data_IF_586843762159
#
_entry.id   IF_586843762159
#
_cell.length_a   1.000
_cell.length_b   1.000
_cell.length_c   1.000
_cell.angle_alpha   90.00
_cell.angle_beta   90.00
_cell.angle_gamma   90.00
#
_symmetry.space_group_name_H-M   'P 1'
#
loop_
_entity.id
_entity.type
_entity.pdbx_description
1 polymer ?
#
# COMPACT_ATOMS: atom_id res chain seq x y z
N UNK A 1 -62.61 -40.74 -44.63
CA UNK A 1 -60.93 -40.72 -44.83
C UNK A 1 -60.46 -39.45 -45.16
N UNK A 2 -61.22 -38.79 -46.17
CA UNK A 2 -60.80 -37.58 -46.32
C UNK A 2 -60.17 -36.60 -44.96
N UNK A 3 -61.38 -36.62 -44.49
CA UNK A 3 -61.24 -35.52 -42.93
C UNK A 3 -60.27 -36.26 -42.25
N UNK A 4 -59.53 -37.03 -42.07
CA UNK A 4 -58.84 -38.04 -40.90
C UNK A 4 -57.06 -37.54 -41.96
N UNK A 5 -57.11 -37.84 -43.08
CA UNK A 5 -55.76 -37.17 -44.19
C UNK A 5 -55.39 -35.87 -43.80
N UNK A 6 -56.55 -34.97 -43.63
CA UNK A 6 -56.49 -33.70 -43.77
C UNK A 6 -56.12 -33.20 -42.69
N UNK A 7 -56.25 -33.87 -41.85
CA UNK A 7 -56.21 -33.20 -40.26
C UNK A 7 -54.54 -33.65 -40.21
N UNK A 8 -53.93 -34.63 -40.27
CA UNK A 8 -53.03 -35.63 -40.01
C UNK A 8 -51.77 -34.58 -40.62
N UNK A 9 -52.14 -34.41 -42.70
CA UNK A 9 -51.06 -33.34 -43.19
C UNK A 9 -51.05 -32.12 -42.40
N UNK A 10 -52.08 -31.62 -41.93
CA UNK A 10 -52.37 -30.19 -41.16
C UNK A 10 -51.15 -29.80 -39.64
N UNK A 11 -51.44 -31.36 -39.26
CA UNK A 11 -50.62 -31.52 -38.03
C UNK A 11 -49.33 -31.87 -38.07
N UNK A 12 -48.84 -32.05 -39.25
CA UNK A 12 -47.44 -32.38 -39.85
C UNK A 12 -46.79 -31.09 -39.95
N UNK A 13 -47.78 -30.21 -41.22
CA UNK A 13 -47.09 -29.40 -41.16
C UNK A 13 -46.77 -28.24 -39.88
N UNK A 14 -47.63 -28.47 -38.99
CA UNK A 14 -47.68 -27.31 -37.85
C UNK A 14 -46.35 -27.73 -37.12
N UNK A 15 -46.02 -29.17 -36.92
CA UNK A 15 -44.86 -29.22 -36.67
C UNK A 15 -43.77 -29.02 -37.08
N UNK A 16 -43.73 -29.23 -38.40
CA UNK A 16 -42.54 -28.73 -39.53
C UNK A 16 -42.09 -27.24 -39.25
N UNK A 17 -43.12 -26.46 -38.86
CA UNK A 17 -43.28 -24.93 -38.87
C UNK A 17 -42.60 -24.43 -37.63
N UNK A 18 -43.05 -25.32 -36.25
CA UNK A 18 -42.70 -25.14 -34.99
C UNK A 18 -41.11 -25.27 -35.01
N UNK A 19 -40.40 -26.94 -35.76
CA UNK A 19 -39.45 -27.27 -35.86
C UNK A 19 -38.36 -26.38 -36.60
N UNK A 20 -38.84 -25.89 -37.10
CA UNK A 20 -38.26 -25.26 -38.49
C UNK A 20 -38.15 -23.34 -37.53
N UNK A 21 -39.15 -23.04 -37.07
CA UNK A 21 -38.92 -21.51 -36.09
C UNK A 21 -37.84 -21.52 -34.86
N UNK A 22 -38.16 -22.91 -34.45
CA UNK A 22 -37.27 -22.71 -33.09
C UNK A 22 -35.71 -23.17 -33.53
N UNK A 23 -35.54 -23.91 -34.58
CA UNK A 23 -34.31 -23.67 -35.44
C UNK A 23 -33.92 -22.74 -35.81
N UNK A 24 -34.39 -22.02 -36.05
CA UNK A 24 -34.20 -20.47 -36.68
C UNK A 24 -34.01 -19.85 -35.40
N UNK A 25 -34.91 -19.76 -34.28
CA UNK A 25 -34.48 -18.89 -33.42
C UNK A 25 -33.24 -19.46 -32.44
N UNK A 26 -32.87 -20.24 -32.26
CA UNK A 26 -31.64 -21.35 -31.48
C UNK A 26 -30.67 -20.59 -32.47
N UNK A 27 -30.18 -20.64 -33.78
CA UNK A 27 -29.05 -20.66 -34.40
C UNK A 27 -28.86 -18.80 -34.96
N UNK A 28 -30.37 -18.46 -34.85
CA UNK A 28 -30.21 -16.25 -34.95
C UNK A 28 -29.73 -16.03 -33.33
N UNK A 29 -30.34 -16.73 -32.37
CA UNK A 29 -30.42 -15.63 -31.16
C UNK A 29 -29.63 -16.22 -30.07
N UNK A 30 -29.51 -17.61 -30.06
CA UNK A 30 -28.92 -18.58 -28.72
C UNK A 30 -27.13 -18.78 -28.76
N UNK A 31 -27.19 -18.95 -30.32
CA UNK A 31 -25.98 -19.97 -30.92
C UNK A 31 -24.43 -19.14 -30.38
N UNK A 32 -24.93 -17.85 -31.04
CA UNK A 32 -23.53 -16.90 -31.39
C UNK A 32 -23.06 -16.66 -29.68
N UNK A 33 -24.25 -15.98 -28.96
CA UNK A 33 -23.51 -15.33 -27.42
C UNK A 33 -22.97 -16.54 -26.40
N UNK A 34 -24.06 -17.61 -26.56
CA UNK A 34 -23.12 -18.66 -25.95
C UNK A 34 -21.94 -19.51 -26.34
N UNK A 35 -21.46 -19.34 -27.96
CA UNK A 35 -19.89 -19.94 -28.49
C UNK A 35 -19.38 -18.58 -28.20
N UNK A 36 -19.43 -17.26 -27.87
CA UNK A 36 -18.89 -16.41 -27.18
C UNK A 36 -18.29 -16.22 -25.97
N UNK A 37 -19.43 -16.78 -25.12
CA UNK A 37 -19.31 -17.05 -23.80
C UNK A 37 -18.33 -18.47 -23.71
N UNK A 38 -18.51 -19.51 -24.38
CA UNK A 38 -18.13 -20.40 -24.06
C UNK A 38 -16.43 -20.32 -24.25
N UNK A 39 -16.22 -19.79 -25.65
CA UNK A 39 -14.82 -19.33 -25.94
C UNK A 39 -14.17 -18.54 -24.91
N UNK A 40 -14.94 -17.54 -24.26
CA UNK A 40 -14.13 -16.80 -23.40
C UNK A 40 -14.33 -17.10 -22.14
N UNK A 41 -15.05 -18.41 -21.70
CA UNK A 41 -14.77 -19.26 -20.33
C UNK A 41 -13.41 -20.09 -21.06
N UNK A 42 -13.05 -20.51 -22.01
CA UNK A 42 -11.99 -21.34 -22.05
C UNK A 42 -10.53 -20.47 -22.45
N UNK A 43 -10.73 -19.37 -22.58
CA UNK A 43 -9.24 -18.24 -22.34
C UNK A 43 -9.40 -18.11 -20.95
N UNK A 44 -10.23 -17.69 -19.91
CA UNK A 44 -9.90 -17.61 -18.24
C UNK A 44 -9.32 -18.71 -17.86
N UNK A 45 -9.82 -19.88 -18.76
CA UNK A 45 -9.36 -21.44 -18.25
C UNK A 45 -7.97 -21.59 -18.41
N UNK A 46 -7.12 -20.93 -19.07
CA UNK A 46 -5.57 -20.93 -20.05
C UNK A 46 -5.00 -19.51 -19.28
N UNK A 47 -5.60 -19.03 -18.34
CA UNK A 47 -5.13 -17.69 -17.72
C UNK A 47 -5.40 -16.57 -18.41
N UNK A 48 -5.48 -16.41 -19.70
CA UNK A 48 -5.56 -15.73 -20.83
C UNK A 48 -7.10 -15.00 -20.68
N UNK A 49 -7.02 -13.57 -20.13
CA UNK A 49 -7.71 -12.08 -19.97
C UNK A 49 -7.31 -11.18 -20.46
N UNK A 50 -6.47 -11.07 -21.83
CA UNK A 50 -6.06 -9.95 -23.10
C UNK A 50 -7.38 -10.27 -23.58
N UNK A 51 -9.00 -10.43 -23.84
CA UNK A 51 -9.75 -10.44 -24.79
C UNK A 51 -10.91 -9.89 -24.46
N UNK A 52 -11.89 -9.14 -25.20
CA UNK A 52 -13.38 -8.96 -24.90
C UNK A 52 -14.62 -9.51 -25.39
N UNK A 53 -15.36 -9.47 -24.41
CA UNK A 53 -16.73 -10.09 -24.73
C UNK A 53 -17.57 -8.60 -25.51
N UNK A 54 -17.57 -8.67 -26.84
CA UNK A 54 -18.67 -8.06 -27.40
C UNK A 54 -19.64 -8.53 -27.78
N UNK A 55 -20.55 -8.18 -27.53
CA UNK A 55 -22.20 -8.61 -27.92
C UNK A 55 -23.04 -7.90 -28.02
N UNK A 56 -23.64 -6.99 -28.70
CA UNK A 56 -24.30 -6.03 -28.56
C UNK A 56 -26.20 -6.00 -28.64
N UNK A 57 -26.66 -6.24 -28.16
CA UNK A 57 -27.86 -6.86 -27.51
C UNK A 57 -28.69 -6.27 -26.32
N UNK A 58 -29.98 -5.85 -26.49
CA UNK A 58 -30.39 -5.45 -25.29
C UNK A 58 -31.44 -6.61 -24.65
N UNK A 59 -30.72 -7.63 -24.83
CA UNK A 59 -31.71 -8.79 -24.44
C UNK A 59 -31.09 -9.78 -23.19
N UNK A 60 -31.55 -10.87 -22.62
CA UNK A 60 -31.34 -11.42 -21.19
C UNK A 60 -30.13 -11.59 -21.70
N UNK A 61 -29.56 -12.47 -22.99
CA UNK A 61 -28.31 -12.57 -23.34
C UNK A 61 -27.17 -11.60 -23.42
N UNK A 62 -27.26 -10.62 -23.94
CA UNK A 62 -26.76 -9.55 -23.78
C UNK A 62 -26.05 -8.33 -22.58
N UNK A 63 -27.58 -8.99 -21.23
CA UNK A 63 -27.00 -8.74 -19.91
C UNK A 63 -26.26 -9.75 -19.29
N UNK A 64 -26.03 -11.06 -19.95
CA UNK A 64 -25.60 -11.83 -19.54
C UNK A 64 -24.04 -11.25 -20.07
N UNK A 65 -23.82 -11.51 -20.85
CA UNK A 65 -22.57 -10.79 -21.76
C UNK A 65 -21.69 -9.86 -21.07
N UNK A 66 -22.72 -9.00 -20.70
CA UNK A 66 -21.96 -7.70 -20.22
C UNK A 66 -21.77 -7.76 -18.81
N UNK A 67 -22.21 -8.82 -18.14
CA UNK A 67 -22.30 -9.25 -16.81
C UNK A 67 -20.96 -10.01 -16.63
N UNK A 68 -20.87 -10.98 -17.36
CA UNK A 68 -19.11 -11.71 -17.63
C UNK A 68 -18.33 -10.44 -18.29
N UNK A 69 -18.26 -9.94 -19.19
CA UNK A 69 -17.14 -8.56 -19.52
C UNK A 69 -16.53 -7.96 -17.64
N UNK A 70 -17.87 -7.49 -17.10
CA UNK A 70 -17.11 -6.57 -16.11
C UNK A 70 -16.58 -7.85 -14.92
N UNK A 71 -16.93 -8.89 -14.93
CA UNK A 71 -16.94 -10.36 -13.95
C UNK A 71 -15.05 -10.34 -14.40
N UNK A 72 -15.36 -10.66 -15.78
CA UNK A 72 -13.90 -10.22 -16.22
C UNK A 72 -12.55 -9.51 -16.08
N UNK A 73 -13.01 -8.48 -16.37
CA UNK A 73 -12.35 -6.93 -16.42
C UNK A 73 -11.97 -7.26 -14.77
N UNK A 74 -13.00 -6.94 -13.71
CA UNK A 74 -12.84 -7.23 -12.07
C UNK A 74 -11.48 -8.58 -11.93
N UNK A 75 -11.76 -9.41 -12.60
CA UNK A 75 -10.37 -10.38 -12.45
C UNK A 75 -9.25 -9.83 -12.70
N UNK A 76 -9.45 -9.34 -13.74
CA UNK A 76 -7.73 -8.70 -14.43
C UNK A 76 -7.33 -7.60 -13.62
N UNK A 77 -8.10 -6.81 -13.69
CA UNK A 77 -7.71 -5.90 -12.10
C UNK A 77 -6.71 -6.23 -10.57
N UNK A 78 -7.81 -7.48 -10.40
CA UNK A 78 -7.00 -8.42 -8.84
C UNK A 78 -5.68 -8.95 -9.61
N UNK A 79 -5.94 -9.05 -10.62
CA UNK A 79 -4.93 -9.50 -10.89
C UNK A 79 -3.43 -8.85 -11.07
N UNK A 80 -3.67 -8.06 -11.77
CA UNK A 80 -2.60 -6.88 -12.36
C UNK A 80 -2.70 -6.33 -10.50
N UNK A 81 -3.66 -6.09 -9.13
CA UNK A 81 -2.92 -5.80 -8.22
C UNK A 81 -2.79 -6.84 -7.41
N UNK A 82 -2.37 -8.06 -7.33
CA UNK A 82 -1.75 -9.19 -7.23
C UNK A 82 -0.29 -8.94 -7.47
N UNK A 83 0.08 -8.87 -8.49
CA UNK A 83 1.38 -8.90 -9.45
C UNK A 83 1.78 -7.75 -8.59
N UNK A 84 1.29 -6.51 -8.82
CA UNK A 84 2.01 -5.49 -8.46
C UNK A 84 2.44 -5.92 -6.63
N UNK A 85 1.63 -6.10 -5.96
CA UNK A 85 1.95 -6.40 -4.46
C UNK A 85 3.26 -7.15 -4.26
N UNK A 86 3.46 -8.27 -5.27
CA UNK A 86 4.02 -9.80 -4.90
C UNK A 86 5.45 -8.81 -5.68
N UNK A 87 5.44 -8.05 -6.29
CA UNK A 87 6.59 -7.30 -7.11
C UNK A 87 6.90 -6.57 -6.11
N UNK A 88 6.33 -5.53 -5.72
CA UNK A 88 7.10 -4.49 -4.49
C UNK A 88 7.48 -5.40 -3.18
N UNK A 89 6.57 -6.11 -2.81
CA UNK A 89 7.12 -7.23 -1.96
C UNK A 89 8.80 -8.12 -1.83
N UNK A 90 8.76 -8.53 -3.43
CA UNK A 90 10.12 -8.90 -3.68
C UNK A 90 11.49 -8.02 -3.63
N UNK A 91 11.02 -6.75 -4.24
CA UNK A 91 11.89 -5.70 -4.07
C UNK A 91 12.40 -5.48 -2.77
N UNK A 92 11.23 -5.39 -1.46
CA UNK A 92 11.26 -5.23 -0.30
C UNK A 92 12.22 -6.42 0.23
N UNK A 93 12.35 -7.41 0.09
CA UNK A 93 12.68 -8.45 -0.01
C UNK A 93 14.45 -8.59 -0.70
N UNK A 94 14.47 -7.86 -1.44
CA UNK A 94 16.13 -7.99 -2.25
C UNK A 94 16.94 -6.65 -1.61
N UNK A 95 16.13 -5.61 -1.10
CA UNK A 95 16.98 -4.75 -0.16
C UNK A 95 17.46 -5.13 0.89
N UNK A 96 16.32 -6.00 1.54
CA UNK A 96 16.42 -6.33 2.95
C UNK A 96 17.65 -7.30 2.86
N UNK A 97 17.74 -8.41 1.95
CA UNK A 97 19.16 -8.88 1.94
C UNK A 97 20.34 -8.41 1.70
N UNK A 98 20.39 -7.21 0.85
CA UNK A 98 21.45 -6.83 0.63
C UNK A 98 21.91 -5.83 2.08
N UNK A 99 21.14 -5.45 2.86
CA UNK A 99 21.27 -4.06 3.58
C UNK A 99 21.79 -5.32 4.72
N UNK A 100 21.10 -6.18 4.98
CA UNK A 100 21.50 -7.34 5.81
C UNK A 100 22.96 -7.70 6.17
N UNK A 101 23.41 -7.85 4.42
CA UNK A 101 24.51 -8.10 3.91
C UNK A 101 25.41 -7.38 4.64
N UNK A 102 25.52 -6.19 4.68
CA UNK A 102 26.81 -5.64 5.05
C UNK A 102 27.16 -5.45 6.71
N UNK A 103 26.30 -5.57 7.52
CA UNK A 103 26.19 -5.56 8.76
C UNK A 103 26.87 -7.07 9.14
N UNK A 104 27.01 -8.20 8.42
CA UNK A 104 27.08 -9.25 8.33
C UNK A 104 28.97 -9.44 8.19
N UNK A 105 28.95 -8.85 6.70
CA UNK A 105 30.31 -8.86 6.33
C UNK A 105 30.49 -7.90 7.29
N UNK A 106 31.11 -7.04 7.79
CA UNK A 106 31.35 -6.21 9.20
C UNK A 106 31.59 -7.15 10.29
N UNK A 107 30.61 -7.75 10.68
CA UNK A 107 30.54 -8.56 11.68
C UNK A 107 32.10 -9.93 11.85
N UNK A 108 31.49 -10.08 10.06
CA UNK A 108 32.62 -11.50 9.79
C UNK A 108 34.13 -10.89 10.17
N UNK A 109 34.25 -9.77 9.36
CA UNK A 109 35.68 -9.19 9.37
C UNK A 109 36.21 -8.81 10.83
N UNK A 110 34.93 -8.48 11.61
CA UNK A 110 35.64 -8.33 13.43
C UNK A 110 35.77 -9.62 13.81
N UNK A 111 35.52 -10.68 13.87
CA UNK A 111 35.42 -12.56 14.15
C UNK A 111 36.86 -12.81 13.38
N UNK A 112 37.18 -12.72 12.56
CA UNK A 112 38.68 -12.75 11.60
C UNK A 112 39.86 -12.25 12.52
N UNK A 113 39.42 -10.94 12.88
CA UNK A 113 40.64 -9.94 13.53
C UNK A 113 40.58 -10.26 14.94
N UNK A 114 39.45 -10.93 15.43
CA UNK A 114 39.84 -11.22 16.84
C UNK A 114 40.01 -12.84 16.91
N UNK A 115 40.13 -13.71 15.86
CA UNK A 115 40.81 -14.91 16.11
C UNK A 115 42.29 -14.66 15.60
N UNK A 116 42.28 -13.66 14.80
CA UNK A 116 44.05 -13.44 14.38
C UNK A 116 44.74 -12.75 15.94
N UNK A 117 44.11 -12.30 16.82
CA UNK A 117 44.59 -11.39 17.34
C UNK A 117 44.62 -12.42 18.59
N UNK A 118 43.96 -13.51 19.13
CA UNK A 118 44.05 -14.85 20.28
C UNK A 118 45.05 -15.28 19.51
N UNK A 119 45.55 -15.63 18.25
CA UNK A 119 46.40 -16.44 17.93
C UNK A 119 47.83 -15.62 17.71
N UNK A 120 47.95 -14.84 17.47
CA UNK A 120 49.40 -13.41 18.16
C UNK A 120 48.72 -12.07 18.80
N UNK A 121 48.97 -12.23 19.91
CA UNK A 121 48.44 -11.17 21.26
C UNK A 121 49.57 -10.05 20.83
N UNK A 122 49.01 -9.08 20.25
CA UNK A 122 50.03 -7.72 19.65
C UNK A 122 48.91 -7.15 21.15
N UNK A 123 49.98 -5.53 21.82
CA UNK A 123 49.65 -5.33 22.96
C UNK A 123 48.61 -4.02 22.83
N UNK A 124 47.48 -4.21 22.49
CA UNK A 124 46.65 -3.54 22.41
C UNK A 124 45.32 -3.12 22.74
N UNK A 125 44.98 -3.31 23.94
CA UNK A 125 43.78 -3.57 24.51
C UNK A 125 42.75 -2.48 24.05
N UNK A 126 43.31 -1.47 23.27
CA UNK A 126 42.45 -0.48 23.30
C UNK A 126 41.83 -0.95 22.09
N UNK A 127 42.18 -1.42 21.14
CA UNK A 127 41.60 -2.01 19.79
C UNK A 127 40.96 -3.05 20.00
N UNK A 128 41.07 -4.11 20.92
CA UNK A 128 40.28 -5.10 21.19
C UNK A 128 38.68 -5.03 21.82
N UNK A 129 38.83 -3.47 22.52
CA UNK A 129 38.10 -3.03 22.86
C UNK A 129 36.88 -2.21 22.08
N UNK A 130 37.32 -1.47 21.40
CA UNK A 130 36.75 -0.96 20.22
C UNK A 130 36.12 -1.83 19.21
N UNK A 131 36.87 -2.97 18.90
CA UNK A 131 36.08 -4.12 18.09
C UNK A 131 34.68 -4.46 19.01
N UNK A 132 35.17 -4.97 19.67
CA UNK A 132 33.70 -5.17 20.81
C UNK A 132 32.71 -4.31 20.90
N UNK A 133 33.16 -2.93 20.62
CA UNK A 133 32.37 -2.41 21.06
C UNK A 133 31.51 -1.77 19.48
N UNK A 134 32.52 -2.03 18.47
CA UNK A 134 31.87 -2.20 17.03
C UNK A 134 30.92 -3.28 16.87
N UNK A 135 31.13 -4.17 17.30
CA UNK A 135 30.25 -5.42 17.30
C UNK A 135 28.97 -5.93 17.51
N UNK A 136 28.72 -5.28 18.77
CA UNK A 136 27.78 -5.00 19.58
C UNK A 136 26.87 -3.55 19.08
N UNK A 137 27.23 -2.86 18.62
CA UNK A 137 26.59 -1.71 17.46
C UNK A 137 26.06 -2.42 16.21
N UNK A 138 27.05 -3.10 15.44
CA UNK A 138 26.08 -3.92 14.31
C UNK A 138 24.91 -5.60 14.60
N UNK A 139 25.38 -5.87 16.24
CA UNK A 139 24.11 -6.75 16.25
C UNK A 139 23.08 -6.41 16.68
N UNK A 140 23.24 -5.31 17.30
CA UNK A 140 21.73 -4.01 17.88
C UNK A 140 21.76 -3.72 17.06
N UNK A 141 22.21 -3.20 15.57
CA UNK A 141 21.58 -2.81 14.23
C UNK A 141 21.06 -3.77 13.44
N UNK A 142 21.16 -4.90 13.84
CA UNK A 142 20.79 -6.49 12.95
C UNK A 142 19.78 -6.61 13.57
N UNK A 143 19.26 -6.54 15.46
CA UNK A 143 18.04 -6.74 15.78
C UNK A 143 16.92 -5.97 15.52
N UNK A 144 17.20 -4.64 15.72
CA UNK A 144 16.74 -3.63 15.29
C UNK A 144 15.85 -3.88 14.24
N UNK A 145 16.76 -3.88 13.11
CA UNK A 145 16.17 -4.52 11.83
C UNK A 145 15.09 -5.57 11.59
N UNK A 146 15.43 -6.68 12.53
CA UNK A 146 14.47 -7.84 12.21
C UNK A 146 13.24 -7.24 12.87
N UNK A 147 13.26 -6.70 13.71
CA UNK A 147 12.04 -6.15 14.73
C UNK A 147 10.97 -5.11 13.74
N UNK A 148 11.69 -4.57 12.87
CA UNK A 148 11.17 -3.42 11.66
C UNK A 148 10.69 -4.44 10.79
N UNK A 149 11.07 -5.20 10.62
CA UNK A 149 10.93 -6.48 9.26
C UNK A 149 9.29 -7.06 9.60
N UNK A 150 9.38 -7.33 11.09
CA UNK A 150 8.51 -8.01 11.92
C UNK A 150 7.50 -6.95 11.90
N UNK A 151 7.54 -5.80 11.97
CA UNK A 151 6.83 -4.82 12.45
C UNK A 151 5.60 -4.52 10.69
N UNK A 152 6.92 -4.58 9.87
CA UNK A 152 5.88 -4.09 8.30
C UNK A 152 5.06 -5.64 8.32
N UNK A 153 5.50 -6.84 8.25
CA UNK A 153 4.72 -7.97 8.39
C UNK A 153 3.90 -8.24 8.69
N UNK A 154 3.35 -7.32 9.85
CA UNK A 154 2.43 -7.41 10.90
C UNK A 154 1.24 -6.24 10.41
N UNK A 155 1.68 -5.69 10.18
CA UNK A 155 1.17 -4.40 9.21
C UNK A 155 0.31 -5.01 8.36
N UNK A 156 0.71 -5.18 7.33
CA UNK A 156 0.43 -5.95 6.07
C UNK A 156 -0.94 -6.79 6.58
N UNK A 157 -0.14 -7.89 7.62
CA UNK A 157 -1.53 -8.63 7.77
C UNK A 157 -2.73 -8.43 8.52
N UNK A 158 -2.38 -7.46 9.03
CA UNK A 158 -3.18 -7.30 10.47
C UNK A 158 -4.69 -6.07 9.55
N UNK A 159 -6.17 -6.24 9.60
CA UNK A 159 -7.48 -5.85 8.69
C UNK A 159 -7.18 -4.30 9.64
N UNK A 160 -7.39 -3.50 8.64
CA UNK A 160 -8.13 -1.64 9.33
C UNK A 160 -9.16 -2.20 9.75
N UNK A 161 -8.93 -1.21 11.19
CA UNK A 161 -10.17 -1.49 12.35
C UNK A 161 -10.79 -0.30 12.18
N UNK A 162 -11.84 -0.36 11.14
CA UNK A 162 -12.93 1.40 11.33
C UNK A 162 -13.40 1.80 12.71
N UNK A 163 -13.07 3.20 13.24
CA UNK A 163 -13.61 3.40 14.28
C UNK A 163 -14.56 4.86 14.07
N UNK A 164 -15.80 5.22 14.78
CA UNK A 164 -16.09 6.24 13.88
C UNK A 164 -15.81 7.65 16.01
N UNK A 165 -15.41 8.06 15.58
CA UNK A 165 -14.66 9.42 16.07
C UNK A 165 -15.49 10.44 16.37
N UNK A 166 -15.83 11.75 17.26
CA UNK A 166 -16.08 12.65 17.19
C UNK A 166 -14.73 13.57 16.66
N UNK A 167 -14.81 14.40 15.92
CA UNK A 167 -14.11 15.58 15.64
C UNK A 167 -13.50 16.24 16.89
N UNK A 168 -14.06 16.65 17.41
CA UNK A 168 -13.68 17.49 19.02
C UNK A 168 -13.07 16.17 20.05
N UNK A 169 -13.14 15.07 19.87
CA UNK A 169 -12.62 14.08 20.44
C UNK A 169 -11.12 14.09 20.10
N UNK A 170 -11.21 13.32 18.49
CA UNK A 170 -9.79 13.36 17.62
C UNK A 170 -9.00 14.33 17.99
N UNK A 171 -9.53 15.48 17.65
CA UNK A 171 -8.53 16.82 18.00
C UNK A 171 -8.21 16.79 19.03
N UNK A 172 -8.64 16.58 20.53
CA UNK A 172 -8.31 16.44 21.81
C UNK A 172 -7.18 15.79 21.75
N UNK A 173 -7.57 14.30 21.53
CA UNK A 173 -6.36 13.17 21.05
C UNK A 173 -4.79 13.79 20.21
N UNK A 174 -5.48 14.50 19.62
CA UNK A 174 -4.11 15.23 18.53
C UNK A 174 -3.37 16.21 19.48
N UNK A 175 -4.52 17.46 20.03
CA UNK A 175 -3.60 18.26 20.52
C UNK A 175 -2.53 17.40 21.81
N UNK A 176 -3.07 16.55 22.94
CA UNK A 176 -2.58 15.87 23.83
C UNK A 176 -1.10 15.21 23.13
N UNK A 177 -1.18 14.50 22.19
CA UNK A 177 0.01 13.89 21.73
C UNK A 177 0.85 14.70 21.05
N UNK A 178 0.68 15.97 20.25
CA UNK A 178 1.63 16.70 20.26
C UNK A 178 2.25 17.99 21.09
N UNK A 179 1.60 17.90 22.45
CA UNK A 179 1.85 18.67 23.12
C UNK A 179 3.13 17.73 24.12
N UNK A 180 3.02 15.97 24.16
CA UNK A 180 3.67 14.99 24.85
C UNK A 180 5.29 15.32 23.89
N UNK A 181 5.33 15.79 22.65
CA UNK A 181 5.80 15.44 21.48
C UNK A 181 7.06 16.61 21.40
N UNK A 182 6.01 17.58 21.24
CA UNK A 182 6.42 19.17 21.66
C UNK A 182 7.38 19.50 22.90
N UNK A 183 6.60 19.51 24.35
CA UNK A 183 7.53 18.89 25.13
C UNK A 183 9.07 18.02 25.41
N UNK A 184 8.71 16.90 24.71
CA UNK A 184 10.16 15.76 24.26
C UNK A 184 11.22 16.43 23.92
N UNK A 185 11.10 17.34 22.26
CA UNK A 185 11.68 17.56 22.00
C UNK A 185 12.28 19.33 21.62
N UNK A 186 11.48 20.14 22.68
CA UNK A 186 11.41 21.17 22.50
C UNK A 186 11.27 22.36 21.68
N UNK A 187 10.08 21.41 20.48
CA UNK A 187 10.04 22.78 19.61
C UNK A 187 9.02 23.17 19.72
N UNK A 188 7.79 24.10 18.58
CA UNK A 188 7.01 24.80 19.02
C UNK A 188 6.45 24.06 17.71
N UNK A 189 5.02 23.40 18.28
CA UNK A 189 4.49 23.11 17.13
C UNK A 189 2.47 23.92 17.49
N UNK A 190 2.45 24.22 16.14
CA UNK A 190 0.79 24.59 15.89
C UNK A 190 0.33 23.57 14.87
N UNK A 191 -1.42 24.04 15.36
CA UNK A 191 -1.97 23.46 14.92
C UNK A 191 -3.47 23.98 13.99
N UNK A 192 -3.95 23.87 13.18
CA UNK A 192 -4.97 24.18 12.54
C UNK A 192 -5.64 23.30 12.06
N UNK A 193 -7.06 23.52 12.41
CA UNK A 193 -8.40 22.08 11.89
C UNK A 193 -9.13 22.94 10.63
N UNK A 194 -8.89 22.51 9.77
CA UNK A 194 -9.67 23.60 8.78
C UNK A 194 -10.57 22.55 8.07
N UNK A 195 -10.76 21.06 8.89
CA UNK A 195 -11.35 20.30 8.53
C UNK A 195 -13.13 20.64 8.39
N UNK A 196 -14.06 20.62 7.80
CA UNK A 196 -15.76 20.63 8.02
C UNK A 196 -16.04 19.72 8.51
N UNK A 197 -15.58 18.62 9.65
CA UNK A 197 -16.23 16.99 9.80
C UNK A 197 -16.69 17.49 11.06
N UNK A 198 -17.91 16.21 11.35
CA UNK A 198 -18.61 16.08 12.59
C UNK A 198 -17.70 15.04 13.13
N UNK A 199 -17.42 14.08 12.54
CA UNK A 199 -16.74 12.59 12.96
C UNK A 199 -15.86 12.03 12.44
N UNK A 200 -14.83 11.35 13.05
CA UNK A 200 -13.79 10.63 11.64
C UNK A 200 -13.86 9.53 11.55
N UNK A 201 -14.00 9.11 10.75
CA UNK A 201 -14.56 7.29 10.54
C UNK A 201 -12.97 6.78 10.04
N UNK A 202 -12.41 6.46 10.54
CA UNK A 202 -11.15 5.41 10.47
C UNK A 202 -10.42 4.89 11.33
N UNK A 203 -9.14 3.74 10.93
CA UNK A 203 -8.79 3.45 11.77
C UNK A 203 -7.53 4.85 12.47
N UNK A 204 -8.41 4.66 13.93
CA UNK A 204 -7.76 6.14 14.53
C UNK A 204 -6.09 5.99 14.95
N UNK A 205 -6.27 4.31 15.18
CA UNK A 205 -4.80 4.33 15.64
C UNK A 205 -3.72 3.74 14.70
N UNK A 206 -4.14 3.74 13.33
CA UNK A 206 -2.91 3.48 12.35
C UNK A 206 -2.93 5.14 11.84
N UNK A 207 -4.02 6.11 11.97
CA UNK A 207 -3.98 7.62 11.85
C UNK A 207 -2.91 8.22 12.89
N UNK A 208 -2.86 7.83 13.98
CA UNK A 208 -1.53 8.49 14.84
C UNK A 208 -0.57 7.98 14.67
N UNK A 209 -0.36 6.68 14.04
CA UNK A 209 0.65 6.02 14.41
C UNK A 209 1.68 7.21 12.66
N UNK A 210 0.82 7.09 11.89
CA UNK A 210 1.14 7.76 11.02
C UNK A 210 1.44 9.50 11.35
N UNK A 211 0.99 9.75 12.20
CA UNK A 211 1.18 11.51 12.72
C UNK A 211 2.22 11.16 13.65
N UNK A 212 2.61 10.22 14.40
CA UNK A 212 3.66 10.13 15.65
C UNK A 212 5.10 9.97 14.79
N UNK A 213 4.90 9.55 13.57
CA UNK A 213 6.39 8.96 12.38
C UNK A 213 6.50 9.83 11.86
N UNK A 214 6.04 10.89 11.28
CA UNK A 214 5.96 12.00 10.27
C UNK A 214 6.23 13.15 11.64
N UNK A 215 5.33 13.65 12.85
CA UNK A 215 5.82 14.70 13.60
C UNK A 215 7.64 14.08 14.08
N UNK A 216 7.90 12.73 14.57
CA UNK A 216 9.32 12.81 14.81
C UNK A 216 10.19 13.18 13.69
N UNK A 217 10.03 12.56 12.97
CA UNK A 217 11.00 12.82 11.48
C UNK A 217 10.94 14.32 11.62
N UNK A 218 9.85 15.50 11.61
CA UNK A 218 9.92 16.95 11.49
C UNK A 218 10.48 17.40 12.92
N UNK A 219 10.43 16.97 13.70
CA UNK A 219 11.27 17.22 15.36
C UNK A 219 12.57 17.26 14.91
N UNK A 220 12.89 15.93 13.88
CA UNK A 220 14.69 16.06 14.27
C UNK A 220 15.29 16.90 13.18
N UNK A 221 14.34 17.16 12.11
CA UNK A 221 14.65 17.93 10.93
C UNK A 221 14.63 19.59 10.82
N UNK A 222 13.56 19.72 11.85
CA UNK A 222 13.72 21.20 12.29
C UNK A 222 14.29 21.88 12.58
N UNK A 223 14.41 23.18 12.81
CA UNK A 223 15.25 24.00 13.38
C UNK A 223 14.28 24.40 15.09
N UNK A 224 13.10 24.92 14.70
CA UNK A 224 12.44 25.59 16.38
C UNK A 224 10.46 25.13 15.82
N UNK A 225 9.85 25.25 14.82
CA UNK A 225 8.62 25.54 14.27
C UNK A 225 8.84 24.31 13.55
N UNK A 226 6.93 24.23 13.81
CA UNK A 226 6.53 22.96 12.98
C UNK A 226 4.76 23.44 12.59
N UNK A 227 4.34 23.58 11.69
CA UNK A 227 3.06 23.54 11.32
C UNK A 227 2.17 22.61 10.79
N UNK A 228 1.20 22.24 11.68
CA UNK A 228 0.57 21.10 11.26
C UNK A 228 -1.34 21.23 10.96
N UNK A 229 -2.02 21.16 9.57
CA UNK A 229 -3.00 21.30 9.10
C UNK A 229 -3.91 19.79 9.12
N UNK A 230 -5.01 20.06 9.62
CA UNK A 230 -5.57 18.92 9.12
C UNK A 230 -6.94 19.97 8.45
N UNK A 231 -7.62 18.80 7.34
CA UNK A 231 -8.23 19.16 5.97
C UNK A 231 -9.00 18.13 5.81
N UNK A 232 -10.18 18.09 5.12
CA UNK A 232 -11.03 17.03 4.16
C UNK A 232 -11.13 17.48 2.82
N UNK A 233 -10.51 16.74 1.99
CA UNK A 233 -10.55 16.70 0.21
C UNK A 233 -10.98 15.61 -0.41
N UNK A 234 -11.89 15.55 -1.58
CA UNK A 234 -12.48 14.65 -1.78
C UNK A 234 -12.83 12.99 -1.10
N UNK A 235 -13.59 13.05 0.00
CA UNK A 235 -13.76 12.51 0.91
C UNK A 235 -12.26 11.70 1.50
N UNK A 236 -10.85 12.33 1.28
CA UNK A 236 -9.70 11.84 2.41
C UNK A 236 -9.35 13.49 3.41
N UNK A 237 -9.15 12.29 4.53
CA UNK A 237 -8.98 13.19 5.87
C UNK A 237 -7.54 13.36 5.73
N UNK A 238 -6.68 14.23 5.53
CA UNK A 238 -6.13 15.21 4.97
C UNK A 238 -5.19 15.63 6.08
N UNK A 239 -3.81 15.45 6.06
CA UNK A 239 -2.87 16.40 7.01
C UNK A 239 -1.65 16.78 6.38
N UNK A 240 -1.25 17.81 6.40
CA UNK A 240 -0.10 18.49 6.05
C UNK A 240 0.88 19.00 7.14
N UNK A 241 2.11 18.28 6.99
CA UNK A 241 3.18 19.04 8.32
C UNK A 241 4.34 19.50 7.25
N UNK A 242 4.30 20.60 7.83
CA UNK A 242 5.81 21.74 7.18
C UNK A 242 6.93 21.74 8.40
N UNK A 243 7.74 21.80 8.49
CA UNK A 243 9.01 21.95 9.19
C UNK A 243 9.71 23.50 8.93
N UNK A 244 10.78 23.87 9.66
CA UNK A 244 11.38 25.18 9.15
C UNK A 244 12.74 24.81 9.14
N UNK A 245 13.13 23.44 8.51
CA UNK A 245 14.30 23.34 8.69
C UNK A 245 15.19 23.33 6.87
N UNK A 246 16.08 22.16 6.73
CA UNK A 246 16.87 23.18 5.50
C UNK A 246 16.10 21.81 4.37
N UNK A 247 14.57 21.09 4.74
CA UNK A 247 13.98 20.61 3.58
C UNK A 247 14.85 19.63 3.13
N UNK A 248 13.83 18.82 1.71
CA UNK A 248 14.21 17.21 1.83
C UNK A 248 15.65 17.90 0.15
N UNK A 249 16.54 17.22 0.56
CA UNK A 249 17.87 16.73 -0.78
C UNK A 249 16.92 16.69 -1.68
N UNK A 250 17.61 16.62 -3.18
CA UNK A 250 17.03 15.99 -4.42
C UNK A 250 16.69 14.51 -4.29
N UNK A 251 17.69 13.97 -3.96
CA UNK A 251 17.93 12.67 -3.37
C UNK A 251 16.74 12.39 -2.62
N UNK A 252 16.61 12.82 -1.60
CA UNK A 252 15.54 12.42 -0.82
C UNK A 252 14.45 12.66 -1.72
N UNK A 253 13.85 13.70 -1.90
CA UNK A 253 12.22 14.11 -2.61
C UNK A 253 12.33 12.46 -3.86
N UNK A 254 13.38 11.89 -4.32
CA UNK A 254 13.18 10.48 -5.16
C UNK A 254 13.05 9.37 -3.91
N UNK A 255 13.79 9.47 -2.80
CA UNK A 255 14.12 8.27 -2.40
C UNK A 255 13.34 7.82 -0.49
N UNK A 256 13.07 9.08 -0.04
CA UNK A 256 12.75 9.03 1.12
C UNK A 256 12.22 8.55 1.34
N UNK A 257 10.72 8.01 0.38
CA UNK A 257 9.72 6.84 0.83
C UNK A 257 10.05 5.49 0.71
N UNK A 258 10.54 5.39 0.25
CA UNK A 258 11.89 4.12 -0.24
C UNK A 258 12.28 3.60 1.45
N UNK A 259 11.92 2.21 1.38
CA UNK A 259 12.92 1.42 2.58
C UNK A 259 14.47 1.64 2.66
N UNK A 260 14.78 1.49 4.23
CA UNK A 260 15.98 2.43 4.55
C UNK A 260 16.83 3.47 3.36
N UNK A 261 16.20 4.45 3.06
CA UNK A 261 16.45 5.56 2.84
C UNK A 261 17.14 6.69 3.80
N UNK A 262 18.10 6.65 4.32
CA UNK A 262 18.64 7.81 5.02
C UNK A 262 19.32 8.92 4.51
N UNK A 263 19.41 10.23 5.02
CA UNK A 263 20.45 10.99 4.31
C UNK A 263 21.66 11.25 4.66
N UNK A 264 22.36 9.95 4.83
CA UNK A 264 23.76 9.94 5.30
C UNK A 264 24.61 10.80 6.02
N UNK A 265 24.05 11.13 7.32
CA UNK A 265 24.94 12.21 8.36
C UNK A 265 24.71 12.25 9.62
N UNK A 266 23.96 10.99 9.91
CA UNK A 266 23.08 10.45 11.88
C UNK A 266 23.59 9.20 11.85
N UNK A 267 24.85 8.90 12.58
CA UNK A 267 25.32 7.80 13.15
C UNK A 267 24.05 7.38 14.41
N UNK A 268 22.71 8.13 14.08
CA UNK A 268 22.14 7.49 15.10
C UNK A 268 20.86 6.48 14.51
N UNK A 269 20.78 5.34 14.96
CA UNK A 269 19.41 4.67 15.42
C UNK A 269 18.43 5.08 14.20
N UNK A 270 17.94 5.19 13.38
CA UNK A 270 16.98 5.50 12.59
C UNK A 270 17.51 4.43 10.93
N UNK A 271 16.75 3.56 10.75
CA UNK A 271 17.12 2.70 9.55
C UNK A 271 16.11 3.26 8.43
N UNK A 272 15.93 4.27 8.21
CA UNK A 272 15.18 5.41 6.89
C UNK A 272 13.51 4.58 6.71
N UNK A 273 12.94 3.82 7.71
CA UNK A 273 11.86 3.10 7.57
C UNK A 273 10.38 3.78 8.03
N UNK A 274 10.88 4.88 8.47
CA UNK A 274 9.70 5.97 9.45
C UNK A 274 8.66 6.29 7.97
N UNK A 275 9.14 7.15 7.29
CA UNK A 275 8.44 7.17 6.19
C UNK A 275 7.84 6.02 4.93
N UNK A 276 8.57 5.29 4.98
CA UNK A 276 8.12 3.78 4.01
C UNK A 276 6.67 3.45 5.23
N UNK A 277 7.25 3.14 6.22
CA UNK A 277 5.68 2.12 7.04
C UNK A 277 4.20 3.32 6.79
N UNK A 278 5.04 4.80 6.75
CA UNK A 278 3.46 6.07 6.84
C UNK A 278 2.89 5.67 5.41
N UNK A 279 3.93 5.57 4.22
CA UNK A 279 3.15 5.06 3.21
C UNK A 279 2.40 3.90 3.04
N UNK A 280 2.95 2.45 3.50
CA UNK A 280 2.59 1.48 3.70
C UNK A 280 1.12 1.41 4.30
N UNK A 281 0.90 2.05 5.36
CA UNK A 281 0.23 2.45 6.18
C UNK A 281 -0.89 3.70 5.90
N UNK A 282 -0.77 4.70 4.87
CA UNK A 282 -1.68 5.57 4.51
C UNK A 282 -2.36 4.76 2.88
N UNK A 283 -1.67 3.77 2.34
CA UNK A 283 -2.54 3.49 1.34
C UNK A 283 -3.11 2.29 1.77
N UNK A 284 -2.82 1.47 2.63
CA UNK A 284 -3.53 0.64 3.69
C UNK A 284 -4.82 1.24 3.65
N UNK A 285 -5.18 2.20 4.17
CA UNK A 285 -6.41 2.88 4.45
C UNK A 285 -6.88 3.69 3.47
N UNK A 286 -6.37 3.75 2.21
CA UNK A 286 -6.97 4.09 0.76
C UNK A 286 -6.27 5.53 0.53
N UNK A 287 -6.03 6.01 1.39
CA UNK A 287 -5.22 7.41 1.37
C UNK A 287 -3.82 6.97 0.13
N UNK A 288 -2.79 8.18 0.58
CA UNK A 288 -1.25 8.30 0.12
C UNK A 288 -0.66 9.37 0.88
N UNK A 289 0.42 9.43 0.63
CA UNK A 289 1.79 10.29 1.26
C UNK A 289 2.34 10.79 -0.01
N UNK A 290 2.71 11.94 0.41
CA UNK A 290 4.11 12.76 -0.67
C UNK A 290 4.61 13.57 -0.12
N UNK A 291 5.91 13.89 -0.30
CA UNK A 291 7.11 15.04 0.40
C UNK A 291 7.16 15.80 -0.32
N UNK A 292 7.48 17.06 0.21
CA UNK A 292 8.11 17.89 -1.11
C UNK A 292 8.39 19.39 -0.16
N UNK A 293 8.98 20.73 -0.71
CA UNK A 293 9.82 21.41 0.01
C UNK A 293 8.74 22.60 -0.14
N UNK A 294 8.93 23.41 1.02
CA UNK A 294 8.12 24.93 0.77
C UNK A 294 9.28 25.88 0.15
N UNK A 295 8.52 26.99 -0.51
CA UNK A 295 9.85 27.91 -1.43
C UNK A 295 10.34 28.65 0.01
N UNK A 296 10.60 28.60 1.06
CA UNK A 296 10.94 29.29 2.07
C UNK A 296 12.23 28.41 3.06
N UNK A 297 12.25 27.44 2.17
CA UNK A 297 13.21 26.17 2.95
C UNK A 297 12.64 25.70 3.99
N UNK A 298 11.82 24.14 3.78
CA UNK A 298 11.00 24.02 4.51
C UNK A 298 10.85 22.51 4.03
N UNK A 299 10.89 21.11 5.08
CA UNK A 299 10.31 20.16 4.77
C UNK A 299 8.75 20.02 4.93
N UNK A 300 8.09 19.39 3.27
CA UNK A 300 6.49 19.28 3.46
C UNK A 300 6.03 17.95 3.69
N UNK A 301 5.67 17.54 4.29
CA UNK A 301 4.90 16.22 4.25
C UNK A 301 3.45 16.47 4.41
N UNK A 302 2.67 15.72 3.11
CA UNK A 302 1.10 15.45 3.08
C UNK A 302 1.02 13.88 3.26
N UNK A 303 0.07 13.83 3.97
CA UNK A 303 -0.51 11.86 4.33
C UNK A 303 -1.95 12.22 4.35
N UNK A 304 -2.89 11.57 3.78
CA UNK A 304 -4.14 11.20 3.37
C UNK A 304 -4.57 9.80 4.10
N UNK A 305 -5.92 9.60 4.42
CA UNK A 305 -6.73 8.68 4.92
C UNK A 305 -7.99 8.42 4.42
N UNK A 306 -8.48 7.34 3.45
CA UNK A 306 -10.05 7.51 3.28
C UNK A 306 -11.00 7.14 4.37
N UNK A 307 -12.12 8.52 4.52
CA UNK A 307 -12.73 8.68 5.41
C UNK A 307 -13.82 7.18 4.53
N UNK A 308 -14.70 6.30 5.64
CA UNK A 308 -15.74 5.47 5.00
C UNK A 308 -16.77 5.92 4.94
N UNK A 309 -17.72 6.20 4.36
CA UNK A 309 -19.52 6.93 4.64
C UNK A 309 -20.24 6.04 5.60
#
# INVERSE_FOLDING_TARGET
>A
WHDFFAISTVGIYVCVVIIAGSYIFYKLKLSEPLKILTEGIEQIAVDNLDFSIQYDAEDELGILCGSFERMKNELQNNYKKIWRMTEERRKLNAAFAHDLRTPLTVLQGYTDFLEEYILFPEKEDAKLLETNRMMAYYIKRLADYVEVMNTIQKLEDTPVKIQTVPIGSFMNMLDDNIKLIAKKYGKDISVTNEADLQEVRGDISLIFRVLENVMRNACRYSENKIFVRLYEQNHLLSFEMIDDGAGFSPKALEQALNPFYTSGQSESSHFGLGLNICKILCEKHGGGITISNTPDSGARVQFSFLLEK
#
